data_IF_024811971074
#
_entry.id   IF_024811971074
#
_cell.length_a   1.000
_cell.length_b   1.000
_cell.length_c   1.000
_cell.angle_alpha   90.00
_cell.angle_beta   90.00
_cell.angle_gamma   90.00
#
_symmetry.space_group_name_H-M   'P 1'
#
loop_
_entity.id
_entity.type
_entity.pdbx_description
1 polymer ?
#
# COMPACT_ATOMS: atom_id res chain seq x y z
N UNK A 1 6.91 3.27 -14.40
CA UNK A 1 7.51 3.36 -13.24
C UNK A 1 7.06 2.30 -12.01
N UNK A 2 7.88 1.99 -10.63
CA UNK A 2 7.74 1.02 -10.04
C UNK A 2 7.25 1.71 -9.10
N UNK A 3 6.17 1.70 -8.66
CA UNK A 3 5.30 1.78 -7.08
C UNK A 3 5.74 1.20 -6.07
N UNK A 4 6.67 2.08 -5.33
CA UNK A 4 8.00 1.40 -4.23
C UNK A 4 7.37 0.98 -3.18
N UNK A 5 5.92 1.57 -2.75
CA UNK A 5 5.42 1.20 -1.28
C UNK A 5 4.60 -0.26 -1.41
N UNK A 6 4.18 -0.65 -2.86
CA UNK A 6 4.00 -2.27 -2.95
C UNK A 6 4.79 -2.41 -3.24
N UNK A 7 6.11 -2.37 -3.89
CA UNK A 7 7.88 -3.04 -3.39
C UNK A 7 8.30 -3.14 -2.56
N UNK A 8 7.70 -2.57 -1.41
CA UNK A 8 8.31 -2.65 -0.28
C UNK A 8 7.26 -3.75 0.43
N UNK A 9 5.92 -3.68 0.53
CA UNK A 9 4.66 -4.55 0.80
C UNK A 9 5.13 -6.11 0.57
N UNK A 10 5.81 -5.84 -1.39
CA UNK A 10 5.72 -7.28 -1.93
C UNK A 10 7.15 -8.05 -0.70
N UNK A 11 8.18 -7.13 -0.74
CA UNK A 11 9.49 -7.60 0.30
C UNK A 11 8.98 -8.09 1.92
N UNK A 12 8.32 -7.73 2.22
CA UNK A 12 7.29 -7.57 3.86
C UNK A 12 7.32 -9.37 3.88
N UNK A 13 6.73 -9.42 2.33
CA UNK A 13 5.85 -11.09 2.29
C UNK A 13 6.75 -11.92 1.40
N UNK A 14 8.08 -11.59 1.46
CA UNK A 14 8.77 -12.27 0.21
C UNK A 14 8.70 -12.28 -1.40
N UNK A 15 7.18 -12.45 -1.35
CA UNK A 15 6.80 -12.85 -2.54
C UNK A 15 5.60 -12.16 -3.46
N UNK A 16 4.72 -11.65 -4.43
CA UNK A 16 3.92 -11.16 -4.92
C UNK A 16 3.04 -11.74 -4.93
N UNK A 17 3.09 -13.15 -4.96
CA UNK A 17 2.13 -14.01 -4.93
C UNK A 17 1.68 -14.38 -3.66
N UNK A 18 2.30 -14.33 -2.34
CA UNK A 18 2.42 -14.69 -1.36
C UNK A 18 1.63 -13.53 -0.17
N UNK A 19 2.35 -12.45 -0.39
CA UNK A 19 1.45 -11.06 -0.38
C UNK A 19 -0.03 -11.51 -1.25
N UNK A 20 -0.62 -11.42 -2.07
CA UNK A 20 -1.58 -11.30 -2.98
C UNK A 20 -2.78 -12.29 -2.34
N UNK A 21 -1.87 -13.62 -1.77
CA UNK A 21 -2.88 -14.44 -1.17
C UNK A 21 -3.15 -14.04 -0.20
N UNK A 22 -2.23 -13.51 1.04
CA UNK A 22 -2.64 -12.56 2.10
C UNK A 22 -3.60 -11.81 1.90
N UNK A 23 -3.60 -10.94 1.10
CA UNK A 23 -4.67 -9.91 1.04
C UNK A 23 -5.87 -10.46 0.48
N UNK A 24 -5.74 -11.76 -0.40
CA UNK A 24 -7.20 -12.10 -1.33
C UNK A 24 -7.81 -11.35 -2.30
N UNK A 25 -6.34 -11.75 -3.16
CA UNK A 25 -6.23 -11.06 -4.19
C UNK A 25 -5.33 -11.82 -5.35
N UNK A 26 -5.72 -11.61 -6.12
CA UNK A 26 -4.91 -12.32 -7.62
C UNK A 26 -3.57 -11.36 -8.42
N UNK A 27 -2.49 -12.58 -7.79
CA UNK A 27 -1.35 -11.75 -7.78
C UNK A 27 -1.12 -11.27 -9.60
N UNK A 28 -1.62 -10.92 -10.25
CA UNK A 28 -1.62 -9.90 -11.64
C UNK A 28 -2.13 -8.73 -10.97
N UNK A 29 -3.12 -8.63 -9.73
CA UNK A 29 -3.47 -6.86 -9.23
C UNK A 29 -2.73 -7.16 -8.93
N UNK A 30 -1.62 -7.53 -8.07
CA UNK A 30 -0.26 -6.54 -7.31
C UNK A 30 0.71 -6.25 -8.58
N UNK A 31 0.75 -6.72 -9.59
CA UNK A 31 1.51 -6.74 -10.22
C UNK A 31 0.84 -5.69 -11.28
N UNK A 32 -0.51 -5.16 -11.11
CA UNK A 32 -0.72 -3.89 -11.99
C UNK A 32 -0.69 -2.78 -10.75
N UNK A 33 -0.73 -3.33 -9.56
CA UNK A 33 -0.39 -2.02 -8.59
C UNK A 33 1.00 -1.11 -8.42
N UNK A 34 2.19 -2.85 -8.52
CA UNK A 34 3.42 -2.68 -8.69
C UNK A 34 4.15 -1.16 -10.25
N UNK A 35 3.50 -2.07 -11.34
CA UNK A 35 3.54 -1.32 -12.38
C UNK A 35 2.92 0.17 -12.75
N UNK A 36 2.11 0.41 -11.48
CA UNK A 36 1.27 1.88 -11.83
C UNK A 36 0.32 1.39 -13.24
N UNK A 37 0.38 0.36 -13.80
CA UNK A 37 -1.13 0.47 -14.92
C UNK A 37 -2.34 0.72 -14.21
N UNK A 38 -2.92 -0.17 -13.01
CA UNK A 38 -4.07 0.07 -12.25
C UNK A 38 -3.73 0.84 -10.60
N UNK A 39 -4.70 1.79 -10.28
CA UNK A 39 -4.48 2.66 -9.21
C UNK A 39 -5.45 1.58 -8.22
N UNK A 40 -4.48 1.35 -7.08
CA UNK A 40 -5.13 0.94 -5.49
C UNK A 40 -6.30 1.76 -4.94
N UNK A 41 -7.57 0.55 -5.11
CA UNK A 41 -8.86 1.09 -4.23
C UNK A 41 -8.95 1.62 -3.25
N UNK A 42 -9.62 2.67 -2.49
CA UNK A 42 -9.25 2.59 -1.24
C UNK A 42 -9.49 1.63 0.20
N UNK A 43 -10.70 0.97 -0.31
CA UNK A 43 -10.52 -0.68 0.30
C UNK A 43 -9.02 -0.79 0.56
N UNK A 44 -8.16 -1.20 -0.56
CA UNK A 44 -7.60 -2.01 -0.65
C UNK A 44 -6.16 -1.33 -0.14
N UNK A 45 -6.29 0.25 -0.32
CA UNK A 45 -5.33 0.72 1.17
C UNK A 45 -5.76 0.18 2.15
N UNK A 46 -6.25 0.66 2.83
CA UNK A 46 -6.69 -0.47 4.02
C UNK A 46 -6.32 -1.57 4.53
N UNK A 47 -6.68 -2.53 3.56
CA UNK A 47 -5.70 -4.12 3.58
C UNK A 47 -4.10 -4.07 3.44
N UNK A 48 -3.95 -3.22 2.85
CA UNK A 48 -2.33 -2.67 2.50
C UNK A 48 -1.47 -2.63 3.65
N UNK A 49 -2.23 -1.27 4.23
CA UNK A 49 -1.57 -0.75 5.67
C UNK A 49 -1.83 -1.86 6.69
N UNK A 50 -3.05 -2.53 6.68
CA UNK A 50 -3.04 -3.77 8.01
C UNK A 50 -2.14 -4.92 7.83
N UNK A 51 -2.33 -5.43 6.28
CA UNK A 51 -1.17 -6.12 5.97
C UNK A 51 0.55 -5.94 5.77
N UNK A 52 1.04 -4.63 5.56
CA UNK A 52 2.06 -4.31 6.39
C UNK A 52 2.76 -4.02 7.76
N UNK A 53 1.56 -4.13 8.67
CA UNK A 53 1.34 -4.12 9.79
C UNK A 53 1.72 -1.88 10.00
N UNK A 54 1.30 -1.21 9.34
CA UNK A 54 1.81 0.08 8.93
C UNK A 54 3.12 0.41 8.52
N UNK A 55 3.92 -0.48 8.16
CA UNK A 55 5.17 -0.40 7.27
C UNK A 55 5.07 0.44 5.80
N UNK A 56 3.62 -0.06 5.37
CA UNK A 56 3.58 0.68 4.22
C UNK A 56 2.69 1.98 4.55
N UNK A 57 2.55 2.92 4.62
CA UNK A 57 1.41 3.68 4.71
C UNK A 57 0.22 3.95 3.46
N UNK A 58 -1.09 4.45 4.03
CA UNK A 58 -1.95 4.96 2.85
C UNK A 58 -1.65 6.04 1.94
N UNK A 59 -0.97 7.21 2.61
CA UNK A 59 -0.52 8.28 1.80
C UNK A 59 0.60 7.57 0.37
N UNK A 60 0.98 6.85 1.00
CA UNK A 60 2.47 6.20 0.42
C UNK A 60 1.72 5.70 -1.07
N UNK A 61 0.06 5.17 -0.97
CA UNK A 61 0.06 4.18 -1.72
C UNK A 61 -0.82 5.25 -2.53
N UNK A 62 -2.21 6.28 -2.44
CA UNK A 62 -2.56 7.10 -2.77
C UNK A 62 -2.22 8.56 -2.53
N UNK A 63 -1.12 9.12 -2.53
CA UNK A 63 -0.35 10.41 -2.57
C UNK A 63 -1.42 11.53 -3.27
N UNK A 64 -2.38 10.92 -4.57
CA UNK A 64 -3.35 12.06 -5.13
C UNK A 64 -4.02 12.12 -4.50
N UNK A 65 -4.69 11.26 -3.12
CA UNK A 65 -5.83 12.07 -2.23
C UNK A 65 -5.50 12.27 -0.74
N UNK A 66 -4.72 13.13 -0.57
CA UNK A 66 -4.13 13.14 0.47
C UNK A 66 -5.33 14.45 1.31
N UNK A 67 -6.95 14.41 1.33
CA UNK A 67 -7.07 14.56 2.07
C UNK A 67 -8.11 13.61 2.51
N UNK A 68 -8.03 12.74 1.81
CA UNK A 68 -8.74 11.23 2.15
C UNK A 68 -7.75 10.33 3.27
N UNK A 69 -6.50 10.58 2.35
CA UNK A 69 -5.24 9.79 3.19
C UNK A 69 -4.05 10.41 3.69
N UNK A 70 -4.27 11.63 4.76
CA UNK A 70 -3.06 12.84 4.72
C UNK A 70 -1.96 11.63 5.00
N UNK A 71 -0.77 12.13 5.01
CA UNK A 71 0.47 12.22 5.46
C UNK A 71 0.39 12.20 6.90
N UNK A 72 1.39 11.25 7.76
CA UNK A 72 1.38 11.52 9.07
C UNK A 72 2.11 13.29 9.19
N UNK A 73 0.64 14.32 9.84
CA UNK A 73 1.50 15.03 10.50
C UNK A 73 2.43 15.17 11.41
N UNK A 74 3.95 15.55 11.34
CA UNK A 74 4.57 15.66 12.45
C UNK A 74 4.28 16.41 13.85
N UNK A 75 2.74 16.79 13.72
CA UNK A 75 2.55 17.47 15.34
C UNK A 75 1.32 16.69 16.13
N UNK A 76 1.93 15.55 16.61
CA UNK A 76 1.37 15.06 17.97
C UNK A 76 2.68 15.37 19.04
N UNK A 77 3.60 16.14 18.83
CA UNK A 77 3.94 16.72 20.03
C UNK A 77 2.94 17.14 21.41
N UNK A 78 2.16 16.35 21.82
CA UNK A 78 1.01 16.40 22.91
C UNK A 78 1.95 16.17 24.54
N UNK A 79 2.74 16.84 24.81
CA UNK A 79 3.04 16.74 25.99
C UNK A 79 2.50 17.97 27.00
#
# INVERSE_FOLDING_TARGET
>A
MINTAIERAIKLWGSQKRFAEHIGKAQSTVSDWLTGKKRISPENVVIIVEATNGAVQAHELRPDLPKVFPPPTEHDHVS
#
